data_IF_074252025116
#
_entry.id   IF_074252025116
#
_cell.length_a   1.000
_cell.length_b   1.000
_cell.length_c   1.000
_cell.angle_alpha   90.00
_cell.angle_beta   90.00
_cell.angle_gamma   90.00
#
_symmetry.space_group_name_H-M   'P 1'
#
loop_
_entity.id
_entity.type
_entity.pdbx_description
1 polymer ?
#
# COMPACT_ATOMS: atom_id res chain seq x y z
N UNK A 1 -38.38 37.36 -23.89
CA UNK A 1 -38.17 36.09 -24.58
C UNK A 1 -38.14 35.22 -23.00
N UNK A 2 -38.59 34.38 -22.42
CA UNK A 2 -39.01 33.88 -21.20
C UNK A 2 -38.50 33.26 -20.65
N UNK A 3 -37.51 33.46 -19.65
CA UNK A 3 -36.72 32.68 -18.53
C UNK A 3 -37.25 31.28 -18.43
N UNK A 4 -36.93 30.18 -19.01
CA UNK A 4 -36.95 28.28 -18.80
C UNK A 4 -36.84 28.09 -17.36
N UNK A 5 -37.36 28.07 -16.29
CA UNK A 5 -36.91 27.20 -15.31
C UNK A 5 -36.65 26.10 -15.64
N UNK A 6 -35.74 25.39 -14.80
CA UNK A 6 -35.66 23.64 -15.25
C UNK A 6 -35.66 23.18 -13.74
N UNK A 7 -36.14 22.37 -13.75
CA UNK A 7 -37.16 21.04 -12.22
C UNK A 7 -36.33 20.41 -12.02
N UNK A 8 -36.11 20.65 -10.55
CA UNK A 8 -35.65 19.68 -10.40
C UNK A 8 -36.63 17.84 -10.67
N UNK A 9 -35.10 17.15 -10.95
CA UNK A 9 -35.71 15.39 -11.07
C UNK A 9 -36.10 14.80 -9.70
N UNK A 10 -36.82 13.97 -9.57
CA UNK A 10 -37.52 13.42 -8.33
C UNK A 10 -36.10 11.95 -8.02
N UNK A 11 -36.16 12.08 -6.88
CA UNK A 11 -34.90 10.86 -5.83
C UNK A 11 -35.72 9.21 -6.47
N UNK A 12 -34.21 8.64 -6.90
CA UNK A 12 -33.84 7.55 -6.41
C UNK A 12 -34.12 6.53 -5.46
N UNK A 13 -34.87 5.76 -5.02
CA UNK A 13 -34.68 5.20 -3.74
C UNK A 13 -33.50 4.18 -3.46
N UNK A 14 -32.99 4.26 -3.04
CA UNK A 14 -31.41 3.72 -2.99
C UNK A 14 -31.55 2.72 -1.56
N UNK A 15 -32.47 2.65 -0.29
CA UNK A 15 -32.78 2.49 0.62
C UNK A 15 -32.88 1.40 1.59
N UNK A 16 -33.38 0.30 0.46
CA UNK A 16 -33.51 -1.10 0.52
C UNK A 16 -32.27 -1.83 1.32
N UNK A 17 -31.20 -2.02 0.31
CA UNK A 17 -30.15 -3.31 0.04
C UNK A 17 -29.17 -2.53 1.07
N UNK A 18 -29.10 -1.19 1.63
CA UNK A 18 -28.02 -1.25 2.78
C UNK A 18 -28.38 -1.54 3.76
N UNK A 19 -29.91 -2.01 3.99
CA UNK A 19 -30.77 -2.04 5.15
C UNK A 19 -30.53 -3.49 5.35
N UNK A 20 -30.30 -4.64 4.31
CA UNK A 20 -30.08 -5.82 4.30
C UNK A 20 -29.00 -6.47 5.07
N UNK A 21 -27.57 -5.36 4.43
CA UNK A 21 -26.20 -5.73 5.19
C UNK A 21 -25.89 -5.64 6.63
N UNK A 22 -26.26 -4.22 7.06
CA UNK A 22 -26.50 -3.69 8.54
C UNK A 22 -27.07 -4.91 9.17
N UNK A 23 -28.09 -6.10 8.60
CA UNK A 23 -28.73 -6.52 9.58
C UNK A 23 -27.81 -8.08 9.68
N UNK A 24 -26.91 -7.98 9.07
CA UNK A 24 -26.17 -9.49 8.77
C UNK A 24 -25.04 -9.46 9.98
N UNK A 25 -24.49 -8.18 9.18
CA UNK A 25 -22.80 -7.56 10.44
C UNK A 25 -23.60 -7.35 11.66
N UNK A 26 -24.91 -7.11 12.55
CA UNK A 26 -25.29 -7.14 13.72
C UNK A 26 -25.46 -8.70 14.58
N UNK A 27 -25.99 -9.68 13.34
CA UNK A 27 -25.98 -11.06 13.85
C UNK A 27 -24.89 -11.97 14.36
N UNK A 28 -23.31 -11.66 13.56
CA UNK A 28 -22.29 -11.82 13.37
C UNK A 28 -21.77 -11.43 14.85
N UNK A 29 -21.91 -10.07 15.19
CA UNK A 29 -21.13 -9.49 16.31
C UNK A 29 -21.94 -10.03 17.37
N UNK A 30 -23.52 -10.30 17.54
CA UNK A 30 -24.31 -11.18 18.43
C UNK A 30 -23.55 -12.47 19.19
N UNK A 31 -23.01 -13.19 18.03
CA UNK A 31 -22.43 -14.52 18.26
C UNK A 31 -20.65 -14.81 18.51
N UNK A 32 -19.91 -13.84 18.55
CA UNK A 32 -19.31 -13.32 19.01
C UNK A 32 -19.20 -13.13 20.43
N UNK A 33 -19.78 -12.43 20.75
CA UNK A 33 -20.60 -12.08 22.53
C UNK A 33 -20.61 -13.30 22.70
N UNK A 34 -21.92 -13.98 22.73
CA UNK A 34 -22.16 -15.45 23.44
C UNK A 34 -21.14 -16.57 23.93
N UNK A 35 -19.99 -16.76 22.80
CA UNK A 35 -19.09 -17.41 23.04
C UNK A 35 -17.89 -17.28 24.02
N UNK A 36 -18.08 -15.97 24.24
CA UNK A 36 -17.42 -15.20 25.21
C UNK A 36 -18.21 -15.32 26.94
N UNK A 37 -19.47 -15.55 26.34
CA UNK A 37 -20.30 -15.53 27.93
C UNK A 37 -20.22 -17.37 28.36
N UNK A 38 -19.96 -18.40 27.42
CA UNK A 38 -20.41 -20.07 27.99
C UNK A 38 -18.60 -20.48 28.49
N UNK A 39 -17.47 -19.39 28.79
CA UNK A 39 -16.99 -20.37 29.27
C UNK A 39 -16.28 -21.34 28.78
N UNK A 40 -15.90 -21.60 27.43
CA UNK A 40 -15.17 -22.82 27.04
C UNK A 40 -13.84 -22.51 26.67
N UNK A 41 -13.08 -23.29 27.77
CA UNK A 41 -11.45 -23.18 27.62
C UNK A 41 -10.88 -24.49 26.61
N UNK A 42 -10.40 -23.97 25.12
CA UNK A 42 -9.72 -24.61 24.28
C UNK A 42 -8.20 -24.61 24.55
N UNK A 43 -7.45 -25.05 25.63
CA UNK A 43 -6.09 -25.87 26.10
C UNK A 43 -5.24 -25.68 25.75
N UNK A 44 -4.52 -24.58 26.94
CA UNK A 44 -3.28 -25.02 26.27
C UNK A 44 -2.38 -26.03 27.18
N UNK A 45 -2.03 -26.92 26.36
CA UNK A 45 -0.88 -28.40 27.07
C UNK A 45 0.40 -27.64 26.48
N UNK A 46 0.64 -27.57 27.89
CA UNK A 46 2.15 -27.86 28.28
C UNK A 46 2.55 -29.13 28.32
N UNK A 47 3.57 -29.74 27.32
CA UNK A 47 4.20 -31.43 28.37
C UNK A 47 5.66 -30.92 27.94
N UNK A 48 6.16 -31.26 29.10
CA UNK A 48 7.71 -31.08 29.06
C UNK A 48 8.09 -32.45 29.23
N UNK A 49 9.71 -32.58 29.22
CA UNK A 49 10.42 -33.30 29.70
C UNK A 49 10.65 -35.38 29.18
N UNK A 50 11.33 -35.59 28.78
CA UNK A 50 11.73 -36.87 28.26
C UNK A 50 13.06 -37.06 27.47
N UNK A 51 13.87 -36.43 28.04
CA UNK A 51 15.37 -37.31 27.62
C UNK A 51 16.12 -38.33 27.78
N UNK A 52 15.84 -39.31 26.79
CA UNK A 52 16.40 -40.30 26.83
C UNK A 52 17.47 -40.53 26.06
N UNK A 53 18.48 -40.86 26.68
CA UNK A 53 19.95 -41.06 26.33
C UNK A 53 20.02 -42.69 25.78
N UNK A 54 20.45 -42.72 24.55
CA UNK A 54 21.26 -43.92 23.85
C UNK A 54 22.49 -44.10 23.84
N UNK A 55 23.13 -45.49 24.29
CA UNK A 55 24.34 -45.84 24.38
C UNK A 55 24.78 -45.73 22.72
N UNK A 56 26.21 -45.33 22.50
CA UNK A 56 27.10 -45.50 22.08
C UNK A 56 27.51 -46.84 21.39
N UNK A 57 27.44 -47.55 20.46
CA UNK A 57 27.59 -48.75 20.08
C UNK A 57 28.93 -48.10 19.22
N UNK A 58 30.02 -48.83 18.87
CA UNK A 58 30.85 -48.73 18.55
C UNK A 58 31.04 -49.67 17.28
N UNK A 59 31.45 -49.14 15.88
CA UNK A 59 31.29 -50.29 14.99
C UNK A 59 32.26 -49.99 13.36
N UNK A 60 33.10 -51.22 13.09
CA UNK A 60 34.20 -50.70 12.34
C UNK A 60 34.73 -50.25 11.47
N UNK A 61 35.81 -49.36 10.71
CA UNK A 61 35.89 -49.25 9.71
C UNK A 61 36.28 -50.45 8.31
N UNK A 62 35.71 -50.10 7.60
CA UNK A 62 35.29 -50.37 5.99
C UNK A 62 35.80 -49.83 4.80
N UNK A 63 36.93 -50.28 4.36
CA UNK A 63 37.47 -49.93 3.26
C UNK A 63 36.72 -48.81 2.16
N UNK A 64 37.49 -47.95 1.68
CA UNK A 64 37.43 -47.45 0.68
C UNK A 64 36.94 -47.91 -0.45
N UNK A 65 36.03 -47.40 -0.99
CA UNK A 65 35.51 -47.62 -3.00
C UNK A 65 35.88 -46.33 -3.74
N UNK A 66 36.29 -46.34 -4.46
CA UNK A 66 36.72 -45.13 -5.60
C UNK A 66 34.93 -44.09 -5.26
N UNK A 67 35.79 -43.01 -6.02
CA UNK A 67 34.59 -42.09 -6.19
C UNK A 67 34.63 -41.75 -8.05
N UNK A 68 33.13 -42.62 -8.70
CA UNK A 68 32.94 -42.15 -9.92
C UNK A 68 31.98 -41.25 -9.49
N UNK A 69 32.35 -40.02 -9.71
CA UNK A 69 31.51 -38.63 -9.70
C UNK A 69 30.45 -39.12 -10.98
N UNK A 70 29.64 -39.29 -10.61
CA UNK A 70 28.54 -39.96 -12.11
C UNK A 70 27.85 -38.08 -11.74
N UNK A 71 27.99 -37.32 -12.56
CA UNK A 71 27.68 -35.78 -12.63
C UNK A 71 25.63 -36.67 -13.17
N UNK A 72 24.87 -36.43 -11.76
CA UNK A 72 23.72 -36.53 -12.59
C UNK A 72 22.47 -35.33 -12.45
N UNK A 73 22.62 -35.03 -13.97
CA UNK A 73 21.82 -33.88 -14.18
C UNK A 73 20.24 -34.75 -13.98
N UNK A 74 19.78 -34.97 -12.83
CA UNK A 74 18.28 -35.42 -12.39
C UNK A 74 17.80 -33.72 -13.18
N UNK A 75 17.11 -33.40 -14.10
CA UNK A 75 16.17 -32.52 -14.73
C UNK A 75 15.00 -32.83 -13.52
N UNK A 76 15.30 -32.44 -12.09
CA UNK A 76 14.19 -31.87 -11.17
C UNK A 76 13.13 -31.05 -11.92
N UNK A 77 12.33 -31.52 -12.72
CA UNK A 77 11.53 -30.88 -13.20
C UNK A 77 10.03 -31.39 -12.24
N UNK A 78 10.11 -30.90 -11.38
CA UNK A 78 9.32 -30.81 -10.72
C UNK A 78 8.19 -29.30 -11.05
N UNK A 79 7.27 -30.06 -11.50
CA UNK A 79 6.12 -29.45 -11.76
C UNK A 79 6.00 -27.88 -11.09
N UNK A 80 5.82 -26.79 -12.06
CA UNK A 80 5.47 -25.94 -10.88
C UNK A 80 4.87 -25.74 -10.35
N UNK A 81 4.77 -26.02 -8.67
CA UNK A 81 3.47 -25.95 -7.94
C UNK A 81 2.77 -24.78 -8.52
N UNK A 82 1.24 -24.36 -8.89
CA UNK A 82 0.38 -23.29 -9.22
C UNK A 82 0.86 -21.99 -8.45
N UNK A 83 1.85 -21.56 -9.15
CA UNK A 83 2.14 -19.95 -8.21
C UNK A 83 0.84 -19.42 -8.64
N UNK A 84 0.40 -18.69 -7.62
CA UNK A 84 -0.67 -17.90 -7.41
C UNK A 84 -0.11 -16.36 -7.94
N UNK A 85 -1.37 -16.62 -9.08
CA UNK A 85 -1.30 -15.48 -9.95
C UNK A 85 -2.37 -14.65 -9.88
N UNK A 86 -2.33 -13.24 -9.88
CA UNK A 86 -3.48 -12.61 -9.90
C UNK A 86 -4.25 -12.64 -11.31
N UNK A 87 -5.18 -11.98 -11.55
CA UNK A 87 -6.17 -11.83 -12.76
C UNK A 87 -5.52 -11.16 -13.54
N UNK A 88 -5.63 -11.37 -14.89
CA UNK A 88 -4.59 -10.08 -15.84
C UNK A 88 -5.86 -9.72 -16.62
N UNK A 89 -5.12 -7.76 -16.76
CA UNK A 89 -6.26 -6.82 -16.27
C UNK A 89 -5.48 -6.02 -17.86
N UNK A 90 -5.10 -6.61 -19.26
CA UNK A 90 -4.87 -5.99 -20.03
C UNK A 90 -5.35 -4.01 -20.26
N UNK A 91 -6.96 -4.32 -20.46
CA UNK A 91 -7.37 -3.34 -20.30
C UNK A 91 -6.72 -1.72 -19.40
N UNK A 92 -7.04 -2.14 -18.25
CA UNK A 92 -6.12 -1.24 -16.95
C UNK A 92 -4.82 -1.07 -17.42
N UNK A 93 -4.22 -1.93 -17.74
CA UNK A 93 -2.61 -1.99 -18.16
C UNK A 93 -2.80 -0.79 -19.67
N UNK A 94 -3.41 -1.23 -20.37
CA UNK A 94 -3.21 -0.15 -21.18
C UNK A 94 -3.91 1.18 -21.04
N UNK A 95 -5.09 1.17 -20.38
CA UNK A 95 -5.73 3.02 -20.04
C UNK A 95 -4.71 3.65 -19.02
N UNK A 96 -3.84 3.29 -18.55
CA UNK A 96 -2.50 3.92 -17.67
C UNK A 96 -1.26 3.83 -18.02
N UNK A 97 -1.63 3.24 -19.34
CA UNK A 97 0.05 3.13 -20.53
C UNK A 97 -0.46 4.30 -21.54
N UNK A 98 -1.40 4.99 -21.61
CA UNK A 98 -2.21 5.62 -22.51
C UNK A 98 -2.48 6.99 -22.10
N UNK A 99 -2.82 6.56 -20.57
CA UNK A 99 -3.00 8.07 -19.85
C UNK A 99 -1.97 8.99 -19.42
N UNK A 100 -1.98 10.21 -18.80
CA UNK A 100 -1.06 10.99 -18.50
C UNK A 100 -1.28 10.53 -16.44
N UNK A 101 -0.78 11.05 -15.92
CA UNK A 101 -0.48 11.19 -14.27
C UNK A 101 -1.88 11.25 -13.70
N UNK A 102 -2.25 12.39 -13.91
CA UNK A 102 -3.53 13.40 -13.77
C UNK A 102 -5.17 11.91 -14.09
N UNK A 103 -4.80 11.12 -15.16
CA UNK A 103 -5.90 10.67 -15.34
C UNK A 103 -5.82 8.95 -14.24
N UNK A 104 -5.29 8.69 -13.92
CA UNK A 104 -4.76 7.50 -12.89
C UNK A 104 -5.93 7.20 -11.75
N UNK A 105 -6.80 8.38 -11.13
CA UNK A 105 -7.70 8.70 -10.33
C UNK A 105 -9.03 8.01 -11.41
N UNK A 106 -9.28 9.03 -12.59
CA UNK A 106 -10.23 8.35 -13.46
C UNK A 106 -10.39 6.57 -14.11
N UNK A 107 -9.13 6.06 -13.87
CA UNK A 107 -9.20 4.80 -14.31
C UNK A 107 -9.38 3.76 -13.22
N UNK A 108 -9.54 4.25 -11.82
CA UNK A 108 -9.38 3.62 -10.57
C UNK A 108 -11.08 3.75 -10.41
N UNK A 109 -11.45 4.60 -10.95
CA UNK A 109 -12.94 4.97 -10.77
C UNK A 109 -14.18 4.21 -11.94
N UNK A 110 -13.46 3.88 -12.97
CA UNK A 110 -13.74 2.98 -13.88
C UNK A 110 -13.37 1.73 -13.66
N UNK A 111 -12.33 1.18 -12.80
CA UNK A 111 -11.88 -0.27 -12.80
C UNK A 111 -11.91 -0.19 -11.05
N UNK A 112 -12.98 0.30 -10.49
CA UNK A 112 -12.55 -0.19 -9.05
C UNK A 112 -12.56 -0.95 -8.20
N UNK A 113 -12.47 -2.15 -8.95
CA UNK A 113 -11.77 -3.85 -8.19
C UNK A 113 -10.96 -4.40 -8.77
N UNK A 114 -10.02 -3.49 -9.71
CA UNK A 114 -8.49 -3.53 -9.79
C UNK A 114 -7.64 -3.08 -9.22
N UNK A 115 -6.69 -4.21 -8.78
CA UNK A 115 -5.64 -3.96 -7.49
C UNK A 115 -4.80 -3.19 -8.26
N UNK A 116 -4.47 -3.59 -9.97
CA UNK A 116 -3.00 -2.43 -10.65
C UNK A 116 -3.84 -0.92 -10.35
N UNK A 117 -4.69 -0.55 -10.72
CA UNK A 117 -5.05 0.88 -10.86
C UNK A 117 -4.86 1.24 -9.36
N UNK A 118 -4.99 0.79 -8.49
CA UNK A 118 -5.32 1.12 -6.82
C UNK A 118 -3.73 1.33 -6.69
N UNK A 119 -3.03 0.80 -7.21
CA UNK A 119 -1.27 0.62 -6.60
C UNK A 119 -0.87 1.58 -7.95
N UNK A 120 -1.21 1.86 -8.41
CA UNK A 120 -0.33 3.46 -9.47
C UNK A 120 -0.99 4.01 -8.85
N UNK A 121 -2.41 4.63 -8.26
CA UNK A 121 -2.51 5.36 -7.67
C UNK A 121 -1.66 6.09 -6.23
N UNK A 122 -1.03 4.55 -5.66
CA UNK A 122 -0.42 4.75 -4.48
C UNK A 122 0.32 5.12 -4.84
N UNK A 123 1.59 4.65 -5.60
CA UNK A 123 3.06 5.09 -5.71
C UNK A 123 2.91 6.58 -6.85
N UNK A 124 1.64 7.02 -7.25
CA UNK A 124 1.26 8.85 -7.68
C UNK A 124 1.48 9.52 -6.27
N UNK A 125 0.80 8.86 -5.34
CA UNK A 125 0.66 9.65 -4.11
C UNK A 125 2.32 9.69 -3.03
N UNK A 126 2.84 8.78 -3.26
CA UNK A 126 3.67 8.33 -2.48
C UNK A 126 5.15 9.42 -3.41
N UNK A 127 4.86 9.23 -4.72
CA UNK A 127 5.54 10.20 -5.07
C UNK A 127 5.54 12.07 -5.36
N UNK A 128 4.49 12.55 -4.53
CA UNK A 128 3.98 13.63 -4.33
C UNK A 128 3.86 13.76 -2.79
N UNK A 129 4.49 13.05 -2.43
CA UNK A 129 4.97 13.16 -0.55
C UNK A 129 3.46 13.03 0.01
N UNK A 130 2.41 12.46 -0.49
CA UNK A 130 1.02 12.23 0.31
C UNK A 130 1.08 11.30 0.98
N UNK A 131 1.93 11.35 1.93
CA UNK A 131 2.07 9.93 2.48
C UNK A 131 1.37 9.03 3.20
N UNK A 132 -0.02 9.93 3.81
CA UNK A 132 -1.35 9.44 4.19
C UNK A 132 -2.40 8.76 2.84
N UNK A 133 -2.16 9.41 1.82
CA UNK A 133 -2.84 8.83 0.61
C UNK A 133 -2.31 8.00 0.01
N UNK A 134 -1.32 7.89 0.07
CA UNK A 134 0.03 6.56 -0.43
C UNK A 134 -0.64 5.45 0.58
N UNK A 135 -0.37 5.41 1.64
CA UNK A 135 -0.51 4.58 2.70
C UNK A 135 -2.27 3.64 2.38
N UNK A 136 -3.27 4.73 2.17
CA UNK A 136 -4.10 4.45 2.16
C UNK A 136 -4.87 3.77 0.91
N UNK A 137 -4.44 3.85 -0.33
CA UNK A 137 -4.58 3.44 -1.36
C UNK A 137 -4.06 2.33 -1.85
N UNK A 138 -2.49 2.28 -1.14
CA UNK A 138 -1.98 0.74 -0.97
C UNK A 138 -2.38 -0.35 -0.23
N UNK A 139 -3.11 0.40 0.70
CA UNK A 139 -4.27 -0.27 1.92
C UNK A 139 -5.24 -1.33 1.40
N UNK A 140 -5.88 -0.41 -0.04
CA UNK A 140 -7.00 -1.16 -0.97
C UNK A 140 -6.34 -1.65 -1.76
N UNK A 141 -4.72 -1.03 -2.47
CA UNK A 141 -4.56 -2.44 -3.59
C UNK A 141 -4.44 -4.10 -2.81
N UNK A 142 -3.67 -3.65 -1.62
CA UNK A 142 -2.93 -5.07 -1.00
C UNK A 142 -4.24 -5.92 -0.63
N UNK A 143 -5.14 -5.19 -0.46
CA UNK A 143 -6.40 -6.05 0.18
C UNK A 143 -7.41 -7.06 -0.94
N UNK A 144 -7.63 -6.07 -1.76
CA UNK A 144 -7.71 -6.12 -3.61
C UNK A 144 -7.26 -7.79 -3.69
N UNK A 145 -5.72 -7.57 -3.79
CA UNK A 145 -4.98 -8.26 -4.26
C UNK A 145 -5.04 -9.75 -3.62
N UNK A 146 -4.49 -9.68 -2.47
CA UNK A 146 -5.05 -10.82 -1.22
C UNK A 146 -6.51 -11.61 -1.36
N UNK A 147 -7.84 -10.65 -1.75
CA UNK A 147 -8.66 -11.45 -2.03
C UNK A 147 -8.73 -12.22 -3.38
N UNK A 148 -8.09 -11.86 -4.47
CA UNK A 148 -8.13 -12.62 -5.78
C UNK A 148 -7.39 -13.55 -6.06
N UNK A 149 -6.28 -13.15 -5.45
CA UNK A 149 -5.25 -14.98 -4.61
C UNK A 149 -5.80 -15.28 -4.15
N UNK A 150 -6.50 -15.45 -2.97
CA UNK A 150 -7.41 -16.44 -2.15
C UNK A 150 -8.73 -16.88 -2.83
N UNK A 151 -9.41 -15.98 -3.87
CA UNK A 151 -10.08 -16.76 -4.65
C UNK A 151 -9.26 -18.19 -5.89
N UNK A 152 -8.23 -17.68 -5.92
CA UNK A 152 -7.51 -18.69 -7.12
C UNK A 152 -6.86 -19.48 -6.54
N UNK A 153 -6.97 -19.99 -4.68
CA UNK A 153 -6.42 -20.81 -4.17
C UNK A 153 -5.35 -20.66 -3.44
N UNK A 154 -4.96 -18.94 -3.39
CA UNK A 154 -3.57 -19.22 -2.86
C UNK A 154 -3.93 -18.92 -0.93
N UNK A 155 -3.44 -18.86 -0.13
CA UNK A 155 -3.11 -19.45 1.10
C UNK A 155 -2.10 -18.31 1.45
N UNK A 156 -2.42 -17.28 2.85
CA UNK A 156 -1.45 -16.21 3.45
C UNK A 156 0.26 -17.36 3.47
N UNK A 157 1.31 -16.41 2.64
CA UNK A 157 2.45 -17.20 3.23
C UNK A 157 3.06 -17.61 1.77
N UNK A 158 1.87 -18.45 1.30
CA UNK A 158 2.18 -18.94 -0.21
C UNK A 158 2.75 -18.01 -1.03
N UNK A 159 4.29 -18.41 -1.64
CA UNK A 159 4.99 -17.36 -2.62
C UNK A 159 3.97 -17.05 -3.94
N UNK A 160 4.74 -15.73 -4.24
CA UNK A 160 3.73 -14.88 -5.41
C UNK A 160 4.97 -14.30 -6.27
N UNK A 161 5.50 -15.01 -7.60
CA UNK A 161 6.67 -14.48 -8.04
C UNK A 161 6.35 -13.37 -8.76
N UNK A 162 7.92 -12.55 -8.50
CA UNK A 162 7.27 -11.25 -9.45
C UNK A 162 7.64 -11.55 -10.81
N UNK A 163 8.09 -12.41 -11.37
CA UNK A 163 8.23 -12.67 -12.80
C UNK A 163 6.84 -12.75 -13.48
N UNK A 164 5.88 -12.97 -13.16
CA UNK A 164 4.65 -12.30 -13.12
C UNK A 164 3.87 -11.26 -12.85
N UNK A 165 3.64 -10.71 -13.92
CA UNK A 165 3.15 -9.38 -14.25
C UNK A 165 2.26 -9.01 -13.82
N UNK A 166 1.03 -9.60 -13.57
CA UNK A 166 -0.05 -9.40 -12.88
C UNK A 166 0.15 -9.01 -11.30
N UNK A 167 1.24 -10.32 -10.74
CA UNK A 167 1.54 -10.04 -9.29
C UNK A 167 2.18 -9.10 -9.27
N UNK A 168 2.98 -8.27 -9.80
CA UNK A 168 3.64 -7.02 -9.79
C UNK A 168 2.69 -5.65 -8.81
N UNK A 169 1.94 -6.06 -9.36
CA UNK A 169 0.39 -4.79 -8.38
C UNK A 169 0.25 -5.25 -6.98
N UNK A 170 0.48 -6.51 -6.52
CA UNK A 170 0.33 -6.72 -5.07
C UNK A 170 1.66 -6.48 -4.27
N UNK A 171 2.43 -7.22 -4.83
CA UNK A 171 4.29 -6.85 -4.94
C UNK A 171 4.59 -5.32 -4.42
N UNK A 172 4.11 -4.53 -5.25
CA UNK A 172 4.47 -2.85 -5.58
C UNK A 172 3.66 -2.50 -3.81
N UNK A 173 2.50 -2.50 -4.26
CA UNK A 173 1.09 -2.46 -3.13
C UNK A 173 1.65 -2.56 -1.69
N UNK A 174 2.56 -3.25 -1.26
CA UNK A 174 3.07 -3.80 -0.58
C UNK A 174 4.57 -2.97 0.39
N UNK A 175 5.34 -2.80 -1.15
CA UNK A 175 6.37 -2.26 -0.59
C UNK A 175 5.93 -0.47 -0.66
N UNK A 176 4.70 -0.15 -1.45
CA UNK A 176 4.56 1.55 -1.41
C UNK A 176 3.54 1.77 0.13
N UNK A 177 2.91 0.75 0.49
CA UNK A 177 2.47 0.48 1.75
C UNK A 177 2.91 0.90 2.92
N UNK A 178 4.75 -0.08 2.88
CA UNK A 178 5.12 -0.49 3.62
C UNK A 178 6.51 1.24 3.93
N UNK A 179 6.61 1.74 2.54
CA UNK A 179 7.44 3.40 2.43
C UNK A 179 6.74 4.25 3.25
N UNK A 180 5.35 4.22 3.28
CA UNK A 180 4.11 5.40 3.52
C UNK A 180 3.89 5.08 5.27
N UNK A 181 3.78 3.66 5.41
CA UNK A 181 3.82 3.33 7.26
C UNK A 181 5.13 3.85 7.90
N UNK A 182 6.55 4.08 7.29
CA UNK A 182 7.56 4.27 7.97
C UNK A 182 7.83 5.67 7.70
N UNK A 183 7.19 6.22 6.52
CA UNK A 183 6.70 8.12 6.41
C UNK A 183 5.99 8.61 7.98
N UNK A 184 4.70 7.57 7.87
CA UNK A 184 3.91 8.22 9.31
C UNK A 184 4.47 7.39 10.73
N UNK A 185 5.31 7.35 10.80
CA UNK A 185 5.96 6.62 11.86
C UNK A 185 5.52 5.32 12.28
N UNK A 186 4.57 4.37 11.81
CA UNK A 186 4.00 3.29 11.73
C UNK A 186 5.04 2.07 11.63
N UNK A 187 6.17 1.57 12.55
CA UNK A 187 7.05 1.00 12.94
C UNK A 187 6.91 -0.46 12.27
N UNK A 188 5.97 -0.89 13.51
CA UNK A 188 5.53 -2.35 13.33
C UNK A 188 4.76 -2.93 11.94
N UNK A 189 3.65 -1.73 11.53
CA UNK A 189 3.14 -2.26 10.29
C UNK A 189 3.92 -2.31 9.28
N UNK A 190 5.40 -1.48 9.12
CA UNK A 190 6.26 -1.82 7.91
C UNK A 190 7.04 -2.46 8.32
N UNK A 191 7.08 -3.44 9.24
CA UNK A 191 8.44 -4.67 10.10
C UNK A 191 7.13 -5.96 8.91
N UNK A 192 5.98 -5.37 9.72
CA UNK A 192 5.33 -6.82 8.98
C UNK A 192 5.11 -7.04 7.06
N UNK A 193 4.84 -5.52 7.02
CA UNK A 193 4.58 -5.68 5.75
C UNK A 193 6.07 -6.32 4.76
N UNK A 194 7.12 -5.75 5.62
CA UNK A 194 8.56 -6.16 4.96
C UNK A 194 8.84 -7.49 4.95
N UNK A 195 8.20 -8.38 5.83
CA UNK A 195 7.92 -9.87 6.28
C UNK A 195 7.36 -10.41 5.41
N UNK A 196 5.95 -9.69 4.93
CA UNK A 196 5.00 -10.66 3.84
C UNK A 196 5.49 -10.15 2.71
N UNK A 197 6.27 -9.49 2.30
CA UNK A 197 7.06 -9.15 0.94
C UNK A 197 8.06 -9.85 0.97
N UNK A 198 8.79 -10.23 1.94
CA UNK A 198 10.44 -11.50 1.74
C UNK A 198 9.54 -12.40 1.65
N UNK A 199 8.44 -13.26 2.44
CA UNK A 199 8.05 -14.21 2.41
C UNK A 199 7.06 -14.37 0.87
N UNK A 200 6.77 -13.56 0.13
CA UNK A 200 5.55 -13.67 -1.01
C UNK A 200 7.28 -13.65 -1.63
N UNK A 201 7.88 -12.92 -2.16
CA UNK A 201 8.94 -13.13 -3.14
C UNK A 201 10.55 -12.26 -2.16
N UNK A 202 11.40 -12.85 -1.80
CA UNK A 202 12.41 -12.19 -1.52
C UNK A 202 13.52 -11.72 -2.62
N UNK A 203 13.35 -11.46 -4.06
CA UNK A 203 13.84 -10.59 -4.97
C UNK A 203 13.01 -9.63 -5.10
N UNK A 204 11.71 -9.24 -5.06
CA UNK A 204 11.32 -8.38 -4.98
C UNK A 204 11.17 -7.14 -4.86
N UNK A 205 11.56 -6.73 -3.45
CA UNK A 205 12.17 -5.71 -2.47
C UNK A 205 13.25 -4.77 -3.36
N UNK A 206 14.49 -5.80 -4.43
CA UNK A 206 15.16 -4.79 -4.59
C UNK A 206 14.95 -5.09 -5.86
N UNK A 207 13.90 -5.50 -7.11
CA UNK A 207 13.33 -5.39 -8.16
C UNK A 207 12.77 -4.19 -7.98
N UNK A 208 11.66 -4.16 -7.49
CA UNK A 208 11.03 -2.68 -7.17
C UNK A 208 11.69 -1.63 -7.00
N UNK A 209 12.94 -1.53 -6.04
CA UNK A 209 13.96 -0.73 -5.89
C UNK A 209 14.47 -0.05 -7.08
N UNK A 210 14.36 -1.13 -8.18
CA UNK A 210 15.50 -0.82 -9.18
C UNK A 210 15.05 -0.81 -10.51
N UNK A 211 13.04 -1.02 -10.67
CA UNK A 211 12.19 -1.08 -11.86
C UNK A 211 11.26 0.12 -11.40
N UNK A 212 11.14 0.37 -10.34
CA UNK A 212 10.25 1.04 -9.74
C UNK A 212 10.35 2.67 -8.56
N UNK A 213 11.59 2.58 -9.09
CA UNK A 213 12.79 3.46 -7.82
C UNK A 213 11.64 5.05 -8.40
N UNK A 214 11.21 5.94 -7.50
CA UNK A 214 10.67 7.08 -7.20
C UNK A 214 12.09 7.71 -7.31
N UNK A 215 11.73 7.98 -9.33
CA UNK A 215 12.97 8.87 -9.40
C UNK A 215 12.52 9.62 -10.78
N UNK A 216 11.37 10.27 -10.34
CA UNK A 216 10.76 11.44 -11.19
C UNK A 216 10.70 12.61 -10.14
N UNK A 217 12.22 12.44 -9.58
CA UNK A 217 12.94 13.74 -9.17
C UNK A 217 14.23 14.29 -10.62
N UNK A 218 13.28 14.11 -11.77
CA UNK A 218 13.16 15.28 -12.48
C UNK A 218 11.63 15.96 -12.87
N UNK A 219 11.81 16.76 -11.05
CA UNK A 219 10.54 17.80 -10.91
C UNK A 219 10.66 18.67 -12.55
N UNK A 220 10.29 18.85 -13.52
CA UNK A 220 9.46 19.68 -14.34
C UNK A 220 8.26 20.50 -13.51
N UNK A 221 8.71 22.03 -12.88
CA UNK A 221 8.02 22.22 -12.23
C UNK A 221 6.62 22.54 -12.86
N UNK A 222 5.70 21.90 -12.13
CA UNK A 222 4.29 21.58 -13.14
C UNK A 222 3.77 23.31 -12.58
N UNK A 223 3.06 23.68 -14.20
CA UNK A 223 2.66 25.05 -13.85
C UNK A 223 1.81 25.44 -12.73
N UNK A 224 1.03 24.66 -12.31
CA UNK A 224 0.35 24.62 -10.96
C UNK A 224 0.77 24.99 -10.23
N UNK A 225 2.17 24.41 -9.61
CA UNK A 225 3.39 24.58 -8.78
C UNK A 225 3.93 26.17 -9.04
N UNK A 226 3.64 26.24 -10.17
CA UNK A 226 4.71 28.13 -10.36
C UNK A 226 3.46 29.16 -9.71
N UNK A 227 2.45 28.46 -9.69
CA UNK A 227 1.18 29.56 -9.59
C UNK A 227 0.81 29.50 -8.60
N UNK A 228 1.33 28.62 -7.54
CA UNK A 228 0.95 28.40 -5.80
C UNK A 228 1.61 29.32 -5.46
N UNK A 229 3.21 29.24 -5.95
CA UNK A 229 4.39 29.90 -4.96
C UNK A 229 4.23 31.62 -5.79
N UNK A 230 4.02 31.67 -6.89
CA UNK A 230 3.11 33.06 -7.43
C UNK A 230 2.90 33.93 -6.82
N UNK A 231 1.03 32.85 -6.33
CA UNK A 231 0.44 33.48 -5.08
C UNK A 231 0.60 33.49 -4.20
N UNK A 232 1.35 32.96 -3.56
CA UNK A 232 2.26 32.92 -1.87
C UNK A 232 3.18 34.26 -1.79
N UNK A 233 4.07 34.30 -2.66
CA UNK A 233 4.69 35.20 -3.00
C UNK A 233 4.05 36.68 -3.10
N UNK A 234 2.67 36.76 -3.61
CA UNK A 234 2.23 38.15 -3.55
C UNK A 234 1.37 38.28 -2.35
N UNK A 235 1.34 37.35 -1.77
CA UNK A 235 0.45 37.46 -0.77
C UNK A 235 1.51 37.85 0.31
N UNK A 236 2.47 37.60 0.33
CA UNK A 236 3.89 37.77 1.44
C UNK A 236 4.31 39.20 0.85
N UNK A 237 4.27 39.76 -0.34
CA UNK A 237 4.89 41.21 -0.42
C UNK A 237 3.14 42.45 -0.73
N UNK A 238 2.48 42.12 -0.06
CA UNK A 238 1.36 43.17 0.11
C UNK A 238 1.24 43.77 1.55
N UNK A 239 2.50 43.18 2.54
CA UNK A 239 2.45 43.89 3.53
C UNK A 239 4.11 44.20 4.16
N UNK A 240 4.66 45.53 3.56
CA UNK A 240 4.96 46.55 4.09
C UNK A 240 5.08 48.16 3.12
N UNK A 241 4.19 48.57 3.33
CA UNK A 241 4.15 50.05 2.99
C UNK A 241 4.27 51.02 4.05
N UNK A 242 5.37 51.45 4.48
CA UNK A 242 5.85 52.69 4.73
C UNK A 242 4.73 53.40 6.02
N UNK A 243 5.58 53.40 7.54
CA UNK A 243 5.11 54.70 7.99
C UNK A 243 5.95 56.07 7.82
N UNK A 244 5.15 56.99 7.77
CA UNK A 244 5.44 58.14 7.29
C UNK A 244 5.86 59.11 8.06
N UNK A 245 7.20 59.15 8.00
CA UNK A 245 7.87 60.19 8.86
C UNK A 245 7.24 61.41 9.29
N UNK A 246 7.36 61.44 10.58
CA UNK A 246 7.04 63.16 11.32
C UNK A 246 8.01 63.86 11.64
N UNK A 247 8.29 65.00 10.96
CA UNK A 247 9.37 65.86 10.98
C UNK A 247 9.60 66.69 12.50
N UNK A 248 10.87 66.96 12.78
CA UNK A 248 10.98 67.11 14.02
C UNK A 248 10.81 68.94 13.88
N UNK A 249 9.57 69.32 14.30
CA UNK A 249 9.41 70.64 14.95
C UNK A 249 10.14 71.34 16.19
N UNK A 250 11.34 71.83 15.86
CA UNK A 250 12.17 72.93 16.71
C UNK A 250 11.10 74.16 16.65
N UNK A 251 10.56 74.19 18.19
CA UNK A 251 10.94 76.19 18.43
C UNK A 251 10.99 76.19 19.73
N UNK A 252 11.45 76.44 20.88
CA UNK A 252 11.56 77.25 21.90
C UNK A 252 10.49 77.25 23.40
N UNK A 253 11.10 77.74 24.18
CA UNK A 253 10.27 78.48 25.46
C UNK A 253 9.60 78.33 26.52
N UNK A 254 10.21 77.97 27.25
CA UNK A 254 9.59 78.50 28.48
C UNK A 254 10.60 78.81 29.73
N UNK A 255 11.34 79.59 30.31
CA UNK A 255 11.92 79.87 31.62
C UNK A 255 10.76 79.92 32.75
N UNK A 256 11.21 79.86 34.16
CA UNK A 256 10.88 80.38 34.97
C UNK A 256 11.78 80.17 36.42
N UNK A 257 12.54 81.17 36.68
CA UNK A 257 12.75 81.05 38.33
C UNK A 257 12.19 81.19 39.86
#
# INVERSE_FOLDING_TARGET
MPRRGLRAAPGLPGGLHRRRAQRLLRSRQHQCAERRAVGEPSGCRCEGSGRSVRPLVRAPLGREKALAIRWSVTPDQSAPEPEASLADEPEVRQALAEGDRSSVASVVAEHPSSPLAWTELADLADSEGRAIESFAFASVAADLARAQLVAGGWTSGDPVSWSDEPNRAYLRALDTQRRAAESLGLDERASDLAGELATADPEAPARIASEFTPTQLISIVSAHDIAVDAANNHAASVAQTGDVVAEPAASDAAGED
#
